data_IF_963319165965
#
_entry.id   IF_963319165965
#
_cell.length_a   1.000
_cell.length_b   1.000
_cell.length_c   1.000
_cell.angle_alpha   90.00
_cell.angle_beta   90.00
_cell.angle_gamma   90.00
#
_symmetry.space_group_name_H-M   'P 1'
#
loop_
_entity.id
_entity.type
_entity.pdbx_description
1 polymer ?
#
# COMPACT_ATOMS: atom_id res chain seq x y z
N UNK A 1 -33.46 -39.88 47.30
CA UNK A 1 -33.49 -38.83 45.16
C UNK A 1 -32.19 -38.42 45.26
N UNK A 2 -31.44 -39.40 44.80
CA UNK A 2 -30.06 -38.23 44.34
C UNK A 2 -30.22 -38.05 43.18
N UNK A 3 -29.69 -36.57 43.39
CA UNK A 3 -29.56 -35.05 41.92
C UNK A 3 -27.77 -35.81 41.51
N UNK A 4 -28.14 -36.27 40.26
CA UNK A 4 -26.45 -36.54 39.70
C UNK A 4 -26.27 -35.19 39.54
N UNK A 5 -25.14 -34.66 39.50
CA UNK A 5 -24.38 -33.40 38.72
C UNK A 5 -24.23 -33.54 37.62
N UNK A 6 -24.99 -33.37 36.97
CA UNK A 6 -24.40 -33.06 35.13
C UNK A 6 -23.48 -32.04 34.85
N UNK A 7 -22.13 -32.95 35.12
CA UNK A 7 -20.83 -31.45 34.57
C UNK A 7 -20.70 -31.59 33.25
N UNK A 8 -20.95 -30.06 32.86
CA UNK A 8 -20.88 -29.34 31.63
C UNK A 8 -19.72 -29.29 31.35
N UNK A 9 -19.57 -29.82 30.00
CA UNK A 9 -18.24 -29.65 28.84
C UNK A 9 -17.90 -28.85 28.82
N UNK A 10 -16.41 -28.70 29.35
CA UNK A 10 -15.87 -27.46 29.13
C UNK A 10 -15.98 -27.45 27.80
N UNK A 11 -15.83 -26.02 27.09
CA UNK A 11 -16.32 -25.15 26.00
C UNK A 11 -14.43 -25.10 25.96
N UNK A 12 -14.11 -25.83 24.65
CA UNK A 12 -13.20 -26.23 23.91
C UNK A 12 -12.17 -24.49 23.40
N UNK A 13 -11.76 -24.26 24.11
CA UNK A 13 -11.29 -22.81 23.66
C UNK A 13 -10.37 -22.99 22.59
N UNK A 14 -10.80 -23.26 20.93
CA UNK A 14 -10.01 -22.80 19.80
C UNK A 14 -8.64 -22.00 20.27
N UNK A 15 -7.34 -22.65 20.53
CA UNK A 15 -6.30 -22.23 20.55
C UNK A 15 -5.53 -21.21 20.23
N UNK A 16 -5.82 -19.59 20.04
CA UNK A 16 -5.63 -18.85 18.90
C UNK A 16 -4.31 -18.65 18.44
N UNK A 17 -3.92 -18.02 17.45
CA UNK A 17 -2.25 -18.24 16.73
C UNK A 17 -1.21 -17.85 17.43
N UNK A 18 -0.64 -18.84 17.22
CA UNK A 18 0.74 -18.93 18.05
C UNK A 18 2.00 -17.86 17.95
N UNK A 19 2.30 -17.85 19.57
CA UNK A 19 2.48 -16.26 20.61
C UNK A 19 4.06 -15.54 19.61
N UNK A 20 4.58 -16.14 18.50
CA UNK A 20 5.27 -16.00 17.27
C UNK A 20 4.34 -15.23 15.81
N UNK A 21 3.07 -15.56 15.47
CA UNK A 21 2.84 -15.32 14.89
C UNK A 21 1.97 -13.65 15.17
N UNK A 22 2.04 -13.55 16.49
CA UNK A 22 1.09 -12.47 17.02
C UNK A 22 2.27 -11.31 17.30
N UNK A 23 3.58 -11.70 17.29
CA UNK A 23 4.60 -10.80 17.77
C UNK A 23 4.81 -10.57 16.26
N UNK A 24 5.54 -11.69 15.03
CA UNK A 24 5.21 -11.00 13.87
C UNK A 24 4.53 -10.03 13.14
N UNK A 25 3.13 -10.27 13.65
CA UNK A 25 1.74 -9.30 12.91
C UNK A 25 1.79 -8.06 13.41
N UNK A 26 2.28 -7.79 14.93
CA UNK A 26 2.44 -6.37 15.21
C UNK A 26 3.77 -5.65 15.29
N UNK A 27 5.31 -6.39 14.86
CA UNK A 27 5.98 -6.19 14.38
C UNK A 27 5.98 -5.14 12.80
N UNK A 28 5.54 -5.97 12.13
CA UNK A 28 5.38 -5.55 10.36
C UNK A 28 4.30 -4.82 10.53
N UNK A 29 3.62 -4.30 11.72
CA UNK A 29 2.76 -3.18 11.20
C UNK A 29 3.57 -1.80 12.31
N UNK A 30 5.12 -2.13 12.60
CA UNK A 30 5.73 -0.97 13.01
C UNK A 30 6.44 -0.24 12.06
N UNK A 31 6.15 1.40 11.71
CA UNK A 31 6.80 2.37 10.90
C UNK A 31 8.65 1.98 10.77
N UNK A 32 9.13 1.66 11.76
CA UNK A 32 10.69 1.80 11.46
C UNK A 32 10.82 0.23 10.50
N UNK A 33 9.68 -1.02 10.69
CA UNK A 33 9.89 -2.22 10.13
C UNK A 33 9.25 -1.87 8.68
N UNK A 34 8.52 -1.21 8.53
CA UNK A 34 7.95 -0.77 6.91
C UNK A 34 9.06 0.21 6.24
N UNK A 35 9.82 1.26 7.20
CA UNK A 35 10.62 1.77 6.40
C UNK A 35 12.09 1.16 5.85
N UNK A 36 12.62 0.36 6.81
CA UNK A 36 13.30 -0.68 6.74
C UNK A 36 13.36 -1.11 5.48
N UNK A 37 11.74 -2.33 5.02
CA UNK A 37 11.78 -3.21 4.12
C UNK A 37 11.17 -2.15 2.15
N UNK A 38 10.97 -1.09 2.88
CA UNK A 38 10.74 0.20 1.63
C UNK A 38 11.73 0.91 1.01
N UNK A 39 13.07 1.27 2.30
CA UNK A 39 14.04 1.91 2.00
C UNK A 39 15.16 2.08 0.76
N UNK A 40 15.02 0.43 0.06
CA UNK A 40 15.67 0.36 -1.23
C UNK A 40 14.45 0.97 -2.01
N UNK A 41 13.53 0.34 -2.45
CA UNK A 41 12.54 0.77 -3.32
C UNK A 41 12.94 2.39 -3.32
N UNK A 42 12.60 3.20 -2.14
CA UNK A 42 12.42 4.67 -2.32
C UNK A 42 13.98 5.28 -2.90
N UNK A 43 15.10 4.66 -2.11
CA UNK A 43 16.29 5.32 -3.39
C UNK A 43 15.99 5.18 -4.41
N UNK A 44 15.72 4.05 -4.88
CA UNK A 44 15.92 3.18 -6.65
C UNK A 44 14.76 4.39 -7.21
N UNK A 45 13.79 5.05 -6.80
CA UNK A 45 12.76 5.71 -7.16
C UNK A 45 13.03 6.96 -7.24
N UNK A 46 13.94 7.32 -6.08
CA UNK A 46 14.44 9.25 -5.92
C UNK A 46 15.85 9.07 -6.70
N UNK A 47 16.43 7.98 -6.84
CA UNK A 47 17.64 8.12 -7.31
C UNK A 47 17.37 8.10 -8.79
N UNK A 48 16.66 7.44 -9.45
CA UNK A 48 15.78 7.52 -11.05
C UNK A 48 15.31 8.68 -10.75
N UNK A 49 14.87 9.68 -9.92
CA UNK A 49 14.40 11.17 -10.35
C UNK A 49 15.54 11.85 -10.62
N UNK A 50 16.21 11.88 -10.09
CA UNK A 50 17.49 13.03 -9.61
C UNK A 50 18.65 12.85 -11.13
N UNK A 51 18.72 11.22 -11.89
CA UNK A 51 19.59 11.07 -13.02
C UNK A 51 18.88 11.39 -14.22
N UNK A 52 17.46 10.91 -14.36
CA UNK A 52 16.81 11.31 -15.72
C UNK A 52 17.03 12.75 -15.86
N UNK A 53 17.31 13.22 -17.34
CA UNK A 53 17.03 14.64 -17.64
C UNK A 53 15.58 15.02 -17.34
N UNK A 54 15.11 16.40 -16.66
CA UNK A 54 14.27 16.87 -16.57
C UNK A 54 13.35 17.54 -17.96
N UNK A 55 12.98 16.25 -18.59
CA UNK A 55 12.40 16.64 -20.08
C UNK A 55 12.14 15.62 -20.76
N UNK A 56 11.72 14.23 -19.82
CA UNK A 56 11.39 12.96 -20.13
C UNK A 56 10.40 12.63 -19.60
N UNK A 57 9.61 12.71 -18.64
CA UNK A 57 8.47 12.46 -17.80
C UNK A 57 8.23 13.76 -16.64
N UNK A 58 6.70 14.20 -16.95
CA UNK A 58 6.53 15.02 -15.99
C UNK A 58 5.57 13.53 -14.59
N UNK A 59 6.70 13.93 -13.52
CA UNK A 59 6.03 13.18 -12.56
C UNK A 59 4.02 13.05 -12.73
N UNK A 60 3.69 14.14 -12.98
CA UNK A 60 2.28 14.25 -13.08
C UNK A 60 1.55 12.48 -14.30
N UNK A 61 2.53 11.70 -14.45
CA UNK A 61 1.87 10.64 -15.14
C UNK A 61 1.68 9.23 -14.17
N UNK A 62 2.11 9.97 -12.84
CA UNK A 62 1.64 9.04 -11.85
C UNK A 62 0.93 9.45 -11.17
N UNK A 63 -0.65 9.29 -10.97
CA UNK A 63 -1.68 9.46 -10.00
C UNK A 63 -1.28 9.81 -8.61
N UNK A 64 -0.21 8.75 -7.90
CA UNK A 64 -0.16 9.05 -6.76
C UNK A 64 1.04 10.44 -6.63
N UNK A 65 1.69 10.59 -7.56
CA UNK A 65 2.63 11.22 -7.36
C UNK A 65 2.00 12.69 -7.88
N UNK A 66 1.05 12.93 -8.67
CA UNK A 66 0.49 14.14 -9.18
C UNK A 66 -0.24 14.21 -7.58
N UNK A 67 -1.08 13.50 -7.13
CA UNK A 67 -2.02 13.31 -6.05
C UNK A 67 -1.14 14.13 -5.05
N UNK A 68 0.24 13.50 -4.76
CA UNK A 68 0.77 14.34 -3.34
C UNK A 68 1.67 15.61 -3.69
N UNK A 69 2.30 16.02 -4.93
CA UNK A 69 2.77 17.30 -5.13
C UNK A 69 1.35 18.33 -5.24
N UNK A 70 0.21 17.79 -6.07
CA UNK A 70 -0.98 18.53 -5.63
C UNK A 70 -1.14 19.07 -3.87
N UNK A 71 -0.95 18.07 -3.24
CA UNK A 71 -1.12 17.95 -1.80
C UNK A 71 -0.11 18.66 -1.05
N UNK A 72 0.80 18.63 -1.01
CA UNK A 72 2.09 19.62 -1.35
C UNK A 72 1.91 20.41 -1.73
N UNK A 73 1.34 21.22 -2.68
CA UNK A 73 1.19 22.54 -3.00
C UNK A 73 0.16 23.48 -2.43
N UNK A 74 -1.03 22.57 -2.03
CA UNK A 74 -2.16 22.87 -1.17
C UNK A 74 -1.67 23.66 0.22
N UNK A 75 -0.40 22.62 0.81
CA UNK A 75 0.20 22.76 2.01
C UNK A 75 1.06 24.02 1.66
N UNK A 76 1.70 24.50 0.62
CA UNK A 76 2.58 26.06 0.53
C UNK A 76 4.26 25.34 -0.18
N UNK A 77 3.81 23.85 0.04
CA UNK A 77 5.31 23.35 -0.33
C UNK A 77 5.71 22.65 -1.83
N UNK A 78 5.10 23.08 -2.39
CA UNK A 78 5.06 23.45 -3.78
C UNK A 78 6.15 23.42 -4.58
N UNK A 79 7.41 22.60 -5.08
CA UNK A 79 8.61 22.67 -6.04
C UNK A 79 9.62 22.56 -4.96
N UNK A 80 10.31 22.06 -3.62
CA UNK A 80 10.95 22.07 -3.46
C UNK A 80 11.44 20.60 -2.70
N UNK A 81 10.02 19.68 -2.27
CA UNK A 81 10.61 18.34 -1.87
C UNK A 81 10.48 17.29 -2.38
N UNK A 82 11.60 16.22 -2.56
CA UNK A 82 11.90 14.85 -2.64
C UNK A 82 10.39 14.41 -2.27
N UNK A 83 9.68 13.48 -3.20
CA UNK A 83 8.59 13.20 -2.64
C UNK A 83 9.21 11.86 -1.30
N UNK A 84 10.36 11.31 -1.69
CA UNK A 84 10.90 10.27 -0.60
C UNK A 84 11.25 10.58 0.36
N UNK A 85 11.40 12.35 1.13
CA UNK A 85 11.51 13.12 2.35
C UNK A 85 10.20 12.89 2.71
N UNK A 86 9.30 13.32 2.08
CA UNK A 86 7.48 13.16 2.49
C UNK A 86 7.15 11.59 3.04
N UNK A 87 7.82 10.29 2.17
CA UNK A 87 7.36 9.33 2.46
C UNK A 87 8.24 9.04 3.53
N UNK A 88 9.39 9.15 3.97
CA UNK A 88 10.61 9.35 4.84
C UNK A 88 9.99 9.55 6.50
N UNK A 89 9.67 11.01 5.91
CA UNK A 89 9.45 11.74 7.16
C UNK A 89 7.92 11.74 7.93
N UNK A 90 6.87 10.86 6.60
CA UNK A 90 5.78 10.23 7.19
C UNK A 90 5.92 8.90 7.91
N UNK A 91 6.55 8.40 8.05
CA UNK A 91 6.94 6.97 8.91
C UNK A 91 7.70 7.35 9.75
N UNK A 92 8.44 8.11 10.02
CA UNK A 92 8.90 8.64 11.12
C UNK A 92 8.65 9.72 12.02
N UNK A 93 7.33 10.88 11.30
CA UNK A 93 6.28 11.20 12.71
C UNK A 93 5.75 10.33 12.61
N UNK A 94 5.43 9.27 11.99
CA UNK A 94 4.24 8.20 12.47
C UNK A 94 5.01 7.20 13.82
N UNK A 95 6.31 6.94 13.24
CA UNK A 95 7.07 6.14 14.18
C UNK A 95 6.92 6.99 15.47
N UNK A 96 7.45 8.29 15.24
CA UNK A 96 7.58 9.17 17.00
C UNK A 96 6.29 9.25 17.81
N UNK A 97 4.93 9.42 17.32
CA UNK A 97 3.60 9.34 17.39
C UNK A 97 3.72 8.23 18.44
N UNK A 98 3.69 6.64 17.81
CA UNK A 98 3.77 6.15 18.09
C UNK A 98 4.21 5.27 19.37
N UNK A 99 5.52 6.51 19.52
CA UNK A 99 6.29 6.26 20.71
C UNK A 99 7.11 4.31 20.75
N UNK A 100 7.48 3.77 18.89
CA UNK A 100 7.37 2.57 19.25
C UNK A 100 9.33 2.24 19.31
N UNK A 101 9.94 1.07 19.71
CA UNK A 101 11.43 1.31 19.90
C UNK A 101 12.01 1.37 18.72
N UNK A 102 13.05 1.83 18.55
CA UNK A 102 14.31 1.98 17.71
C UNK A 102 14.97 0.90 17.60
N UNK A 103 14.50 -0.45 17.61
CA UNK A 103 15.03 -1.25 17.00
C UNK A 103 14.58 -2.25 16.37
N UNK A 104 15.02 -2.31 15.32
CA UNK A 104 14.90 -3.19 13.58
C UNK A 104 15.36 -4.76 13.66
N UNK A 105 14.29 -5.38 13.46
CA UNK A 105 14.66 -7.12 13.58
C UNK A 105 14.68 -7.12 12.16
N UNK A 106 16.06 -7.51 11.42
CA UNK A 106 16.37 -7.68 10.02
C UNK A 106 15.22 -9.10 9.39
N UNK A 107 15.40 -10.05 10.64
CA UNK A 107 15.01 -11.42 10.41
C UNK A 107 13.03 -10.98 10.19
N UNK A 108 12.22 -10.25 10.75
CA UNK A 108 11.62 -10.29 10.59
C UNK A 108 11.41 -9.15 9.25
N UNK A 109 12.36 -8.12 9.13
CA UNK A 109 12.13 -7.22 7.26
C UNK A 109 12.50 -8.52 6.48
N UNK A 110 13.12 -9.12 6.30
CA UNK A 110 13.27 -10.55 5.39
C UNK A 110 12.15 -11.24 5.13
N UNK A 111 11.93 -11.53 6.31
CA UNK A 111 10.19 -12.33 6.34
C UNK A 111 8.97 -11.48 5.43
N UNK A 112 8.80 -10.24 5.80
CA UNK A 112 7.89 -9.28 5.16
C UNK A 112 8.30 -9.16 3.48
N UNK A 113 9.39 -9.62 3.20
CA UNK A 113 9.82 -9.65 1.92
C UNK A 113 9.46 -10.57 1.19
N UNK A 114 9.31 -11.65 1.75
CA UNK A 114 9.41 -13.01 1.37
C UNK A 114 7.44 -13.06 1.12
N UNK A 115 6.96 -12.58 2.67
CA UNK A 115 5.52 -12.23 2.36
C UNK A 115 4.71 -11.40 1.53
N UNK A 116 5.61 -10.27 0.74
CA UNK A 116 5.24 -9.41 -0.17
C UNK A 116 5.31 -9.80 -1.54
N UNK A 117 6.21 -10.53 -1.62
CA UNK A 117 6.30 -11.55 -3.00
C UNK A 117 5.11 -12.47 -3.12
N UNK A 118 4.93 -13.49 -2.17
CA UNK A 118 3.61 -13.74 -1.97
C UNK A 118 2.61 -13.66 -1.85
N UNK A 119 2.10 -12.49 -1.45
CA UNK A 119 0.94 -11.62 -1.71
C UNK A 119 0.87 -10.53 -2.34
N UNK A 120 1.66 -10.16 -3.91
CA UNK A 120 1.48 -9.92 -5.00
C UNK A 120 0.52 -11.24 -5.83
N UNK A 121 0.85 -12.43 -5.42
CA UNK A 121 0.34 -13.24 -6.48
C UNK A 121 -1.04 -13.16 -6.80
N UNK A 122 -1.98 -12.77 -5.72
CA UNK A 122 -3.70 -12.96 -6.21
C UNK A 122 -3.82 -11.63 -6.70
N UNK A 123 -3.14 -10.16 -6.83
CA UNK A 123 -3.45 -9.22 -7.58
C UNK A 123 -2.99 -9.59 -9.30
N UNK A 124 -2.00 -10.71 -9.32
CA UNK A 124 -1.42 -10.82 -10.49
C UNK A 124 -2.52 -11.73 -11.20
N UNK A 125 -2.83 -12.81 -10.34
CA UNK A 125 -4.08 -13.54 -11.16
C UNK A 125 -5.15 -12.87 -11.18
N UNK A 126 -5.88 -11.53 -10.64
CA UNK A 126 -6.47 -10.77 -11.03
C UNK A 126 -6.27 -9.84 -12.16
N UNK A 127 -4.97 -9.44 -12.14
CA UNK A 127 -4.69 -8.23 -13.55
C UNK A 127 -4.77 -9.56 -14.40
N UNK A 128 -4.47 -10.83 -14.70
CA UNK A 128 -5.00 -11.39 -16.14
C UNK A 128 -6.09 -11.58 -16.56
N UNK A 129 -7.15 -11.36 -15.69
CA UNK A 129 -8.56 -11.79 -15.88
C UNK A 129 -9.23 -9.99 -16.77
N UNK A 130 -8.85 -9.08 -15.80
CA UNK A 130 -9.63 -7.83 -15.90
C UNK A 130 -8.70 -6.72 -16.26
N UNK A 131 -7.22 -6.71 -16.02
CA UNK A 131 -6.27 -5.36 -16.27
C UNK A 131 -6.70 -4.90 -17.61
N UNK A 132 -6.76 -3.36 -17.81
CA UNK A 132 -7.30 -3.12 -19.01
C UNK A 132 -5.71 -3.58 -20.25
N UNK A 133 -5.94 -3.65 -21.42
CA UNK A 133 -4.73 -3.56 -22.36
C UNK A 133 -4.09 -2.23 -21.86
N UNK A 134 -3.62 -2.05 -21.29
CA UNK A 134 -2.56 -0.44 -21.57
C UNK A 134 -1.75 -0.09 -22.68
N UNK A 135 -2.23 0.95 -23.54
CA UNK A 135 -1.23 1.51 -24.07
C UNK A 135 -0.17 1.93 -23.52
N UNK A 136 1.07 1.03 -23.71
CA UNK A 136 2.39 1.49 -22.87
C UNK A 136 2.77 3.14 -23.74
N UNK A 137 3.23 3.18 -22.76
CA UNK A 137 3.97 4.53 -23.54
C UNK A 137 5.49 4.37 -23.54
N UNK A 138 6.56 5.17 -24.74
CA UNK A 138 7.50 4.14 -25.57
C UNK A 138 8.44 5.05 -24.51
N UNK A 139 8.32 4.38 -23.63
CA UNK A 139 9.40 4.97 -22.48
C UNK A 139 10.55 3.60 -22.16
N UNK A 140 12.08 4.63 -22.10
CA UNK A 140 12.64 3.37 -21.62
C UNK A 140 12.38 2.35 -20.68
N UNK A 141 12.78 1.15 -20.65
CA UNK A 141 12.70 0.68 -19.71
C UNK A 141 13.00 0.70 -18.76
N UNK A 142 14.23 1.15 -18.18
CA UNK A 142 14.57 1.51 -16.88
C UNK A 142 13.70 2.43 -16.19
N UNK A 143 13.62 3.54 -17.04
CA UNK A 143 12.09 4.56 -16.32
C UNK A 143 10.52 3.89 -16.20
N UNK A 144 10.20 2.94 -17.23
CA UNK A 144 9.16 1.72 -16.47
C UNK A 144 9.15 1.82 -15.18
N UNK A 145 10.41 0.99 -14.93
CA UNK A 145 10.63 0.00 -13.67
C UNK A 145 10.82 1.53 -12.69
N UNK A 146 11.25 2.21 -13.05
CA UNK A 146 11.40 3.60 -11.79
C UNK A 146 9.88 4.00 -11.68
N UNK A 147 9.14 4.20 -12.41
CA UNK A 147 7.64 4.54 -12.34
C UNK A 147 6.80 3.65 -11.66
N UNK A 148 7.12 2.23 -12.13
CA UNK A 148 6.15 1.33 -11.23
C UNK A 148 6.63 1.39 -9.40
N UNK A 149 7.83 1.21 -9.43
CA UNK A 149 8.30 1.14 -8.17
C UNK A 149 7.56 2.65 -7.28
N UNK A 150 7.36 3.63 -7.66
CA UNK A 150 6.96 4.71 -7.56
C UNK A 150 5.45 4.71 -7.26
N UNK A 151 4.70 4.07 -8.17
CA UNK A 151 3.32 4.06 -8.25
C UNK A 151 2.80 3.35 -7.06
N UNK A 152 3.37 2.01 -6.69
CA UNK A 152 3.47 1.00 -5.56
C UNK A 152 3.63 2.01 -4.34
N UNK A 153 4.94 2.42 -4.32
CA UNK A 153 5.19 3.61 -3.20
C UNK A 153 4.31 4.34 -2.64
N UNK A 154 4.13 5.10 -3.42
CA UNK A 154 3.38 6.40 -3.02
C UNK A 154 1.81 6.38 -2.93
N UNK A 155 1.26 5.71 -4.25
CA UNK A 155 -0.51 5.02 -4.05
C UNK A 155 -0.25 4.31 -2.30
N UNK A 156 0.30 3.42 -2.00
CA UNK A 156 -0.15 3.01 -0.44
C UNK A 156 0.55 4.13 0.64
N UNK A 157 1.32 5.13 0.38
CA UNK A 157 1.54 5.90 1.39
C UNK A 157 -0.57 7.11 1.07
N UNK A 158 -0.65 7.40 0.30
CA UNK A 158 -1.76 8.36 -0.12
C UNK A 158 -2.70 7.24 0.64
N UNK A 159 -3.34 6.14 -0.06
CA UNK A 159 -4.32 5.89 0.35
C UNK A 159 -4.57 4.87 1.68
N UNK A 160 -3.59 4.39 2.14
CA UNK A 160 -3.03 3.45 3.06
C UNK A 160 -2.79 4.35 4.22
N UNK A 161 -2.25 4.71 4.65
CA UNK A 161 -1.30 5.65 5.10
C UNK A 161 -1.85 6.99 5.72
N UNK A 162 -2.08 7.83 5.06
CA UNK A 162 -2.79 9.01 5.10
C UNK A 162 -4.68 8.70 4.88
N UNK A 163 -4.71 7.86 4.17
CA UNK A 163 -6.32 8.11 3.81
C UNK A 163 -7.42 7.34 4.84
N UNK A 164 -6.48 6.42 4.71
CA UNK A 164 -7.39 5.14 5.61
C UNK A 164 -7.59 5.66 7.08
N UNK A 165 -6.19 6.12 7.63
CA UNK A 165 -6.00 6.47 8.84
C UNK A 165 -6.58 7.33 9.31
N UNK A 166 -6.30 8.63 8.61
CA UNK A 166 -7.00 9.87 8.40
C UNK A 166 -8.86 9.52 8.40
N UNK A 167 -9.12 9.08 7.69
CA UNK A 167 -10.98 8.88 7.80
C UNK A 167 -11.52 7.96 8.35
N UNK A 168 -10.23 7.13 9.49
CA UNK A 168 -10.87 5.94 10.76
C UNK A 168 -11.19 7.00 11.71
N UNK A 169 -9.65 8.17 11.87
CA UNK A 169 -9.49 8.93 12.56
C UNK A 169 -11.01 9.77 12.68
N UNK A 170 -11.05 10.70 11.73
CA UNK A 170 -12.72 11.47 11.35
C UNK A 170 -13.76 10.68 11.88
N UNK A 171 -13.74 9.58 10.87
CA UNK A 171 -15.27 8.48 11.66
C UNK A 171 -15.84 8.50 12.68
N UNK A 172 -14.32 7.84 13.41
CA UNK A 172 -14.82 7.76 14.82
C UNK A 172 -14.62 8.81 15.39
N UNK A 173 -14.27 9.90 15.38
CA UNK A 173 -14.16 11.67 16.09
C UNK A 173 -15.36 12.32 16.00
N UNK A 174 -15.97 12.07 14.63
CA UNK A 174 -17.10 13.17 14.59
C UNK A 174 -18.60 12.40 14.27
N UNK A 175 -18.32 11.09 14.15
CA UNK A 175 -19.54 10.09 14.19
C UNK A 175 -19.84 9.36 15.17
N UNK A 176 -18.97 9.39 15.76
CA UNK A 176 -18.74 8.05 17.06
C UNK A 176 -19.16 6.95 17.29
N UNK A 177 -18.39 6.57 16.11
CA UNK A 177 -18.46 5.18 15.25
C UNK A 177 -17.64 4.21 16.27
N UNK A 178 -17.49 3.28 16.49
CA UNK A 178 -16.59 2.16 17.04
C UNK A 178 -15.73 2.17 15.96
N UNK A 179 -14.13 1.81 16.44
CA UNK A 179 -12.96 2.12 15.66
C UNK A 179 -12.95 0.72 14.61
N UNK A 180 -13.97 -0.26 14.46
CA UNK A 180 -13.69 -1.36 13.78
C UNK A 180 -14.70 -0.72 12.53
N UNK A 181 -15.97 -0.38 13.06
CA UNK A 181 -17.12 0.34 11.66
C UNK A 181 -16.41 1.26 10.56
N UNK A 182 -15.47 2.51 11.66
CA UNK A 182 -14.81 3.41 10.83
C UNK A 182 -13.84 2.76 9.96
N UNK A 183 -13.28 1.98 10.32
CA UNK A 183 -12.05 1.06 9.67
C UNK A 183 -12.52 0.25 8.32
N UNK A 184 -13.55 0.22 8.66
CA UNK A 184 -14.24 -0.78 7.88
C UNK A 184 -14.76 0.17 5.90
N UNK A 185 -15.56 1.59 7.10
CA UNK A 185 -16.19 2.34 5.91
C UNK A 185 -15.15 3.10 5.52
N UNK A 186 -13.39 3.23 6.31
CA UNK A 186 -12.45 4.08 5.03
C UNK A 186 -12.17 2.88 4.43
N UNK A 187 -12.12 1.65 4.51
CA UNK A 187 -11.35 1.01 3.30
C UNK A 187 -12.31 0.71 2.35
N UNK A 188 -13.41 1.05 2.79
CA UNK A 188 -14.33 0.72 1.39
C UNK A 188 -14.50 2.25 0.72
N UNK A 189 -14.35 2.98 1.18
CA UNK A 189 -14.46 4.73 0.74
C UNK A 189 -12.85 4.90 -0.05
N UNK A 190 -11.80 4.59 0.54
CA UNK A 190 -10.02 4.40 -0.10
C UNK A 190 -10.10 3.39 -1.21
N UNK A 191 -10.78 2.72 -0.99
CA UNK A 191 -10.90 1.81 -2.07
C UNK A 191 -11.52 2.36 -3.33
N UNK A 192 -12.51 2.74 -3.27
CA UNK A 192 -13.74 3.58 -4.09
C UNK A 192 -12.76 4.43 -5.10
N UNK A 193 -12.31 5.75 -3.71
CA UNK A 193 -11.21 6.86 -4.23
C UNK A 193 -10.15 6.26 -5.23
N UNK A 194 -9.97 5.29 -4.82
CA UNK A 194 -8.28 4.95 -5.36
C UNK A 194 -8.51 3.86 -6.89
N UNK A 195 -9.97 3.32 -6.93
CA UNK A 195 -10.66 3.02 -8.45
C UNK A 195 -10.66 4.37 -9.14
N UNK A 196 -11.56 5.04 -8.50
CA UNK A 196 -11.88 6.25 -9.63
C UNK A 196 -10.95 6.90 -9.45
N UNK A 197 -9.70 7.49 -9.01
CA UNK A 197 -8.74 8.55 -9.77
C UNK A 197 -8.06 8.23 -10.53
N UNK A 198 -7.75 6.80 -10.58
CA UNK A 198 -7.01 6.18 -11.92
C UNK A 198 -7.73 6.44 -13.12
N UNK A 199 -8.90 6.94 -13.61
CA UNK A 199 -9.85 7.62 -14.55
C UNK A 199 -9.56 8.91 -14.92
N UNK A 200 -9.85 9.45 -16.12
CA UNK A 200 -10.00 10.57 -16.66
C UNK A 200 -11.13 11.36 -15.34
N UNK A 201 -11.03 12.56 -15.25
CA UNK A 201 -10.09 13.51 -15.43
C UNK A 201 -9.22 13.65 -14.29
N UNK A 202 -9.22 12.62 -13.02
CA UNK A 202 -8.52 12.77 -12.25
C UNK A 202 -6.92 12.13 -12.93
N UNK A 203 -6.84 10.80 -13.23
CA UNK A 203 -6.01 9.89 -13.85
C UNK A 203 -5.84 9.64 -15.24
N UNK A 204 -5.31 8.81 -16.07
CA UNK A 204 -4.53 8.73 -17.31
C UNK A 204 -5.55 7.94 -17.94
N UNK A 205 -5.96 7.17 -17.59
CA UNK A 205 -7.21 5.87 -18.27
C UNK A 205 -8.49 6.28 -18.53
N UNK A 206 -8.95 5.79 -19.58
CA UNK A 206 -10.19 6.09 -20.49
C UNK A 206 -10.77 5.10 -19.43
N UNK A 207 -12.00 5.33 -18.99
CA UNK A 207 -13.09 4.54 -18.43
C UNK A 207 -13.23 3.34 -19.19
N UNK A 208 -13.01 1.97 -18.00
CA UNK A 208 -13.64 0.58 -18.61
C UNK A 208 -14.00 -0.27 -17.18
N UNK A 209 -14.88 -0.61 -17.57
CA UNK A 209 -15.61 -1.37 -16.59
C UNK A 209 -14.58 -2.88 -16.13
N UNK A 210 -13.78 -3.79 -16.69
CA UNK A 210 -12.82 -4.24 -16.36
C UNK A 210 -11.50 -3.55 -15.69
N UNK A 211 -11.10 -2.38 -16.00
CA UNK A 211 -10.16 -1.67 -14.92
C UNK A 211 -10.57 -1.44 -14.13
N UNK A 212 -12.02 -0.87 -13.86
CA UNK A 212 -12.49 -0.45 -12.34
C UNK A 212 -12.81 -2.02 -11.77
N UNK A 213 -12.83 -2.55 -11.98
CA UNK A 213 -13.44 -3.48 -11.46
C UNK A 213 -11.83 -4.25 -10.97
N UNK A 214 -11.17 -4.24 -11.26
CA UNK A 214 -9.69 -4.54 -11.30
C UNK A 214 -8.65 -3.69 -10.25
N UNK A 215 -8.97 -2.06 -10.06
CA UNK A 215 -8.64 -1.17 -9.12
C UNK A 215 -9.23 -1.15 -8.13
N UNK A 216 -10.95 -1.37 -7.86
CA UNK A 216 -11.50 -1.59 -6.85
C UNK A 216 -11.59 -2.88 -6.07
N UNK A 217 -10.90 -3.94 -6.78
CA UNK A 217 -10.66 -5.47 -5.92
C UNK A 217 -8.95 -5.32 -5.37
N UNK A 218 -8.47 -4.99 -6.48
CA UNK A 218 -6.85 -4.55 -5.92
C UNK A 218 -6.97 -3.26 -5.05
N UNK A 219 -7.92 -2.56 -4.92
CA UNK A 219 -8.10 -1.59 -3.52
C UNK A 219 -8.47 -1.68 -2.36
N UNK A 220 -9.42 -3.01 -2.53
CA UNK A 220 -9.78 -3.46 -1.33
C UNK A 220 -8.51 -4.64 -0.74
N UNK A 221 -8.32 -5.08 -1.59
CA UNK A 221 -7.31 -6.46 -1.22
C UNK A 221 -6.05 -5.59 -0.28
N UNK A 222 -5.23 -4.75 -0.95
CA UNK A 222 -3.85 -3.95 -0.46
C UNK A 222 -4.63 -3.11 0.80
N UNK A 223 -5.92 -2.49 0.59
CA UNK A 223 -6.05 -1.87 2.19
C UNK A 223 -6.91 -2.76 3.19
N UNK A 224 -6.75 -4.03 3.21
CA UNK A 224 -7.18 -5.42 3.96
C UNK A 224 -5.83 -5.75 4.96
N UNK A 225 -4.47 -5.93 3.31
CA UNK A 225 -3.35 -6.22 3.71
C UNK A 225 -2.62 -4.82 4.76
N UNK A 226 -2.72 -3.54 4.39
CA UNK A 226 -2.18 -2.64 5.21
C UNK A 226 -3.05 -2.59 6.85
N UNK A 227 -4.51 -2.82 7.31
CA UNK A 227 -5.21 -2.93 8.31
C UNK A 227 -4.73 -4.31 8.88
N UNK A 228 -4.24 -5.25 8.53
CA UNK A 228 -3.61 -6.73 9.15
C UNK A 228 -1.99 -6.92 9.30
N UNK A 229 -1.52 -6.42 8.24
CA UNK A 229 -0.07 -6.55 8.08
C UNK A 229 0.59 -4.98 7.99
N UNK A 230 0.29 -4.31 7.33
CA UNK A 230 0.76 -2.93 7.84
C UNK A 230 1.13 -2.24 6.24
N UNK A 231 1.82 -1.22 6.53
CA UNK A 231 2.27 -0.46 5.24
C UNK A 231 3.41 -1.19 4.23
N UNK A 232 4.35 -1.61 5.11
CA UNK A 232 5.56 -2.43 4.47
C UNK A 232 5.23 -3.36 3.45
N UNK A 233 4.12 -4.23 4.09
CA UNK A 233 3.41 -5.36 3.00
C UNK A 233 2.81 -4.92 2.36
N UNK A 234 1.87 -3.79 2.42
CA UNK A 234 0.94 -3.90 1.55
C UNK A 234 2.02 -2.93 0.37
N UNK A 235 2.88 -2.02 0.17
CA UNK A 235 3.60 -1.43 -0.46
C UNK A 235 4.40 -2.18 -1.19
N UNK A 236 4.80 -3.39 -0.65
CA UNK A 236 6.12 -4.50 -1.04
C UNK A 236 5.14 -5.45 -1.89
N UNK A 237 3.56 -5.85 -1.25
CA UNK A 237 2.78 -6.31 -2.74
C UNK A 237 3.03 -5.68 -3.42
N UNK A 238 2.47 -4.53 -3.58
CA UNK A 238 2.10 -3.28 -4.71
C UNK A 238 3.43 -3.50 -5.92
N UNK A 239 4.44 -2.60 -5.14
CA UNK A 239 5.21 -2.94 -5.80
C UNK A 239 6.08 -4.00 -6.71
N UNK A 240 5.79 -5.42 -6.19
CA UNK A 240 6.47 -6.54 -6.71
C UNK A 240 5.35 -6.73 -7.94
N UNK A 241 4.48 -6.53 -7.85
CA UNK A 241 3.19 -6.79 -8.47
C UNK A 241 3.69 -5.83 -9.72
N UNK A 242 3.68 -4.36 -9.82
CA UNK A 242 3.91 -3.98 -10.82
C UNK A 242 5.12 -4.34 -11.53
N UNK A 243 6.46 -4.60 -10.69
CA UNK A 243 7.40 -4.85 -11.56
C UNK A 243 7.09 -6.38 -12.19
N UNK A 244 6.41 -6.97 -11.16
CA UNK A 244 5.88 -8.37 -12.25
C UNK A 244 5.96 -8.40 -13.54
N UNK A 245 4.28 -6.94 -14.01
CA UNK A 245 3.83 -7.15 -14.81
C UNK A 245 4.36 -6.15 -15.84
N UNK A 246 5.67 -5.48 -15.36
CA UNK A 246 6.77 -4.59 -16.20
C UNK A 246 7.56 -5.84 -17.12
N UNK A 247 8.31 -6.66 -15.75
CA UNK A 247 8.47 -7.99 -16.68
C UNK A 247 7.94 -8.93 -17.95
N UNK A 248 6.93 -8.89 -17.44
CA UNK A 248 5.77 -9.95 -18.36
C UNK A 248 5.81 -9.10 -19.84
N UNK A 249 5.80 -7.57 -19.83
CA UNK A 249 5.48 -6.81 -20.76
C UNK A 249 7.15 -6.98 -21.94
N UNK A 250 7.75 -6.89 -20.85
CA UNK A 250 9.51 -6.60 -21.45
C UNK A 250 9.66 -8.17 -22.67
N UNK A 251 9.20 -9.26 -22.03
CA UNK A 251 9.34 -10.66 -22.97
C UNK A 251 8.40 -11.17 -23.62
N UNK A 252 7.34 -10.55 -23.83
CA UNK A 252 6.55 -10.23 -25.14
C UNK A 252 6.80 -9.35 -26.22
N UNK A 253 7.48 -8.85 -26.07
CA UNK A 253 7.77 -8.06 -27.02
C UNK A 253 8.71 -8.19 -28.00
N UNK A 254 9.98 -9.70 -27.99
CA UNK A 254 10.01 -10.50 -28.80
C UNK A 254 9.83 -11.30 -29.63
#
# INVERSE_FOLDING_TARGET
>A
MSAASLSRPSSARLSGPPRWLRRYARQTRRPLHCLALLLLPVLIYEIGLLVQPHGGVDGQNLVAHGMIQELLGWLGLGGGFLPGLVFVGSLLVWHRLRRDSWRINLRVVGLMAVESLALALPILVWSGFFAPATHRLPLDPSLRYMLAIGAGLYEELVFRLLLISGLTWLLAARLSLHRSQSQVLAVAIASLAFALCHFQPIGTEPFSLGGFCFRLVAGVYLAVLFVFRGLGIAAGSHVTHNLVMEWFARGGAG
#
